data_IF_840281980310
#
_entry.id   IF_840281980310
#
_cell.length_a   1.000
_cell.length_b   1.000
_cell.length_c   1.000
_cell.angle_alpha   90.00
_cell.angle_beta   90.00
_cell.angle_gamma   90.00
#
_symmetry.space_group_name_H-M   'P 1'
#
loop_
_entity.id
_entity.type
_entity.pdbx_description
1 polymer ?
#
# COMPACT_ATOMS: atom_id res chain seq x y z
N UNK A 1 -15.32 6.83 -1.40
CA UNK A 1 -14.88 5.77 0.08
C UNK A 1 -13.32 5.88 -1.06
N UNK A 2 -12.08 5.58 0.21
CA UNK A 2 -11.04 5.44 -0.45
C UNK A 2 -10.64 3.94 -0.71
N UNK A 3 -10.22 3.99 -1.54
CA UNK A 3 -9.04 2.72 -1.96
C UNK A 3 -8.41 1.83 -0.70
N UNK A 4 -8.12 2.57 0.45
CA UNK A 4 -7.63 2.44 1.46
C UNK A 4 -8.12 1.61 2.17
N UNK A 5 -9.51 1.78 2.60
CA UNK A 5 -10.92 1.46 3.45
C UNK A 5 -10.83 -0.25 3.20
N UNK A 6 -10.96 -0.44 1.56
CA UNK A 6 -11.09 -1.96 0.90
C UNK A 6 -9.50 -2.48 1.05
N UNK A 7 -8.59 -1.83 1.59
CA UNK A 7 -7.60 -2.80 1.96
C UNK A 7 -7.50 -3.35 3.27
N UNK A 8 -7.03 -4.58 3.07
CA UNK A 8 -6.90 -5.71 4.89
C UNK A 8 -5.92 -5.37 5.18
N UNK A 9 -6.27 -5.61 6.75
CA UNK A 9 -5.25 -4.78 7.35
C UNK A 9 -3.70 -5.69 8.22
N UNK A 10 -3.59 -6.22 6.70
CA UNK A 10 -2.46 -6.90 6.36
C UNK A 10 -1.37 -6.92 5.11
N UNK A 11 -0.14 -7.03 4.99
CA UNK A 11 0.20 -7.36 3.56
C UNK A 11 -0.22 -8.05 2.64
N UNK A 12 -0.52 -7.53 1.46
CA UNK A 12 -0.69 -8.10 0.38
C UNK A 12 0.17 -8.98 -0.02
N UNK A 13 -0.98 -10.59 -0.32
CA UNK A 13 -0.44 -11.38 -1.40
C UNK A 13 -0.27 -11.41 -2.74
N UNK A 14 0.38 -11.79 -3.94
CA UNK A 14 0.48 -11.39 -4.87
C UNK A 14 -1.13 -11.99 -5.61
N UNK A 15 -1.74 -13.26 -5.53
CA UNK A 15 -3.01 -12.82 -5.85
C UNK A 15 -4.10 -11.77 -5.80
N UNK A 16 -3.81 -11.27 -4.18
CA UNK A 16 -4.79 -9.93 -3.95
C UNK A 16 -4.22 -8.85 -4.52
N UNK A 17 -2.98 -8.33 -4.71
CA UNK A 17 -2.46 -7.52 -6.01
C UNK A 17 -2.77 -8.03 -7.51
N UNK A 18 -2.62 -9.10 -7.71
CA UNK A 18 -3.63 -9.36 -9.05
C UNK A 18 -4.14 -8.80 -8.98
N UNK A 19 -5.44 -9.21 -8.20
CA UNK A 19 -7.02 -8.87 -8.03
C UNK A 19 -6.90 -7.43 -7.98
N UNK A 20 -6.04 -6.37 -7.70
CA UNK A 20 -6.25 -4.96 -7.36
C UNK A 20 -6.06 -4.56 -9.02
N UNK A 21 -5.28 -4.87 -9.61
CA UNK A 21 -5.25 -4.65 -11.14
C UNK A 21 -6.09 -5.33 -12.21
N UNK A 22 -7.15 -6.01 -11.38
CA UNK A 22 -8.23 -6.08 -12.38
C UNK A 22 -9.56 -5.48 -11.99
N UNK A 23 -9.35 -4.79 -10.73
CA UNK A 23 -10.46 -3.65 -10.10
C UNK A 23 -10.58 -2.56 -10.58
N UNK A 24 -11.87 -2.02 -11.03
CA UNK A 24 -11.73 -0.76 -12.02
C UNK A 24 -11.46 0.35 -10.90
N UNK A 25 -11.02 0.44 -10.10
CA UNK A 25 -10.83 1.44 -9.22
C UNK A 25 -9.18 2.14 -9.59
N UNK A 26 -8.62 0.90 -9.74
CA UNK A 26 -6.90 1.45 -10.28
C UNK A 26 -6.62 0.76 -11.47
N UNK A 27 -5.34 1.56 -12.40
CA UNK A 27 -5.01 1.17 -13.96
C UNK A 27 -4.07 0.10 -13.21
N UNK A 28 -3.63 0.31 -12.77
CA UNK A 28 -2.11 -0.47 -12.45
C UNK A 28 -2.11 -0.36 -11.18
N UNK A 29 -1.86 -1.72 -10.43
CA UNK A 29 -1.59 -2.04 -8.72
C UNK A 29 0.41 -2.65 -8.98
N UNK A 30 1.54 -1.83 -8.56
CA UNK A 30 2.95 -2.45 -8.49
C UNK A 30 3.16 -2.79 -7.07
N UNK A 31 3.54 -3.81 -6.58
CA UNK A 31 4.30 -4.00 -5.62
C UNK A 31 5.93 -3.55 -5.35
N UNK A 32 6.25 -2.99 -4.56
CA UNK A 32 7.72 -2.21 -4.21
C UNK A 32 8.80 -3.65 -4.16
N UNK A 33 8.06 -4.53 -3.00
CA UNK A 33 8.82 -5.41 -2.83
C UNK A 33 8.61 -6.49 -3.57
N UNK A 34 10.00 -7.31 -3.90
CA UNK A 34 10.18 -8.37 -4.72
C UNK A 34 9.60 -10.02 -4.06
N UNK A 35 10.19 -10.10 -2.73
CA UNK A 35 9.97 -10.88 -1.69
C UNK A 35 8.78 -11.22 -0.61
N UNK A 36 8.30 -12.11 -0.66
CA UNK A 36 7.34 -12.02 0.32
C UNK A 36 6.22 -11.51 0.06
N UNK A 37 5.64 -11.21 1.31
CA UNK A 37 4.42 -10.39 1.22
C UNK A 37 4.63 -8.78 1.33
N UNK A 38 3.45 -8.43 0.03
CA UNK A 38 4.09 -7.10 -0.18
C UNK A 38 3.61 -5.73 0.97
N UNK A 39 4.34 -5.61 1.60
CA UNK A 39 4.45 -4.20 2.47
C UNK A 39 4.35 -2.60 2.15
N UNK A 40 4.70 -2.62 0.49
CA UNK A 40 4.49 -1.51 -0.11
C UNK A 40 3.78 -1.57 -1.40
N UNK A 41 2.83 -0.81 -2.12
CA UNK A 41 2.67 -0.88 -3.44
C UNK A 41 2.62 0.42 -3.97
N UNK A 42 2.49 0.63 -5.37
CA UNK A 42 2.22 1.58 -6.13
C UNK A 42 0.81 1.40 -6.85
N UNK A 43 -0.08 2.31 -6.75
CA UNK A 43 -1.16 2.30 -7.65
C UNK A 43 -1.40 3.79 -8.40
N UNK A 44 -1.58 3.59 -9.56
CA UNK A 44 -2.02 4.33 -10.37
C UNK A 44 -3.58 4.31 -11.09
N UNK A 45 -3.82 5.42 -11.68
CA UNK A 45 -5.00 6.03 -12.46
C UNK A 45 -4.22 6.41 -13.69
N UNK A 46 -5.41 7.13 -14.50
CA UNK A 46 -5.64 7.98 -15.59
C UNK A 46 -4.97 10.02 -14.93
N UNK A 47 -5.24 9.57 -13.65
CA UNK A 47 -4.80 11.11 -13.37
C UNK A 47 -3.98 11.40 -11.81
N UNK A 48 -3.63 10.03 -11.43
CA UNK A 48 -2.76 10.17 -10.13
C UNK A 48 -1.65 8.90 -10.04
N UNK A 49 -1.10 9.02 -9.67
CA UNK A 49 -0.17 8.12 -8.98
C UNK A 49 -0.03 7.79 -6.85
N UNK A 50 -0.12 6.99 -6.71
CA UNK A 50 -0.19 7.03 -5.01
C UNK A 50 0.94 5.94 -4.58
N UNK A 51 1.59 6.25 -3.45
CA UNK A 51 2.80 5.54 -3.01
C UNK A 51 1.83 5.18 -1.60
N UNK A 52 1.93 3.77 -0.96
CA UNK A 52 1.35 3.31 -0.18
C UNK A 52 2.00 2.20 0.44
N UNK A 53 2.50 2.19 2.05
CA UNK A 53 3.16 1.58 2.78
C UNK A 53 2.37 1.01 4.10
N UNK A 54 2.30 -0.34 4.48
CA UNK A 54 2.17 -0.81 5.23
C UNK A 54 2.87 -0.24 6.74
N UNK A 55 2.31 -0.14 7.56
CA UNK A 55 2.78 0.41 9.16
C UNK A 55 2.06 -0.68 10.17
N UNK A 56 3.06 -1.46 10.09
CA UNK A 56 3.02 -2.56 11.66
C UNK A 56 3.16 -1.68 12.66
N UNK A 57 1.65 -1.45 13.30
CA UNK A 57 2.06 -0.37 14.52
C UNK A 57 2.08 -2.13 15.57
N UNK A 58 3.39 -2.05 15.84
CA UNK A 58 3.91 -2.99 16.96
C UNK A 58 2.91 -3.56 18.55
N UNK A 59 2.52 -4.32 18.35
CA UNK A 59 2.16 -4.28 19.46
C UNK A 59 3.35 -4.98 20.63
N UNK A 60 3.90 -4.14 20.49
CA UNK A 60 4.90 -5.11 22.05
C UNK A 60 4.90 -4.26 22.91
N UNK A 61 3.88 -4.60 23.29
CA UNK A 61 3.84 -5.23 25.45
C UNK A 61 2.67 -5.67 25.77
N UNK A 62 2.58 -7.16 26.20
CA UNK A 62 2.22 -7.42 27.76
C UNK A 62 0.89 -7.92 27.83
N UNK A 63 0.36 -9.11 27.54
CA UNK A 63 -0.22 -10.00 28.11
C UNK A 63 -1.46 -9.31 29.34
N UNK A 64 -2.71 -10.01 28.40
CA UNK A 64 -3.80 -10.73 29.71
C UNK A 64 -5.30 -10.26 29.28
N UNK A 65 -6.48 -11.23 28.71
CA UNK A 65 -7.33 -10.73 28.57
C UNK A 65 -7.84 -11.43 27.68
N UNK A 66 -8.47 -12.76 27.33
CA UNK A 66 -9.74 -13.66 26.20
C UNK A 66 -10.92 -12.18 25.91
N UNK A 67 -10.60 -12.26 24.86
CA UNK A 67 -11.32 -11.22 24.13
C UNK A 67 -11.25 -11.72 22.70
N UNK A 68 -11.89 -12.77 21.94
CA UNK A 68 -12.00 -12.92 20.60
C UNK A 68 -12.12 -11.61 19.76
N UNK A 69 -11.60 -10.91 18.78
CA UNK A 69 -12.13 -10.36 17.76
C UNK A 69 -11.34 -8.86 17.97
N UNK A 70 -9.97 -8.78 18.15
CA UNK A 70 -8.89 -7.95 17.73
C UNK A 70 -7.61 -8.76 17.78
N UNK A 71 -7.58 -8.79 16.12
CA UNK A 71 -5.87 -9.03 15.53
C UNK A 71 -5.57 -7.76 14.63
N UNK A 72 -4.29 -7.08 15.13
CA UNK A 72 -3.28 -6.17 14.23
C UNK A 72 -3.87 -4.86 13.62
N UNK A 73 -3.89 -4.08 14.85
CA UNK A 73 -3.98 -2.43 14.19
C UNK A 73 -3.20 -2.02 13.25
N UNK A 74 -2.56 -2.92 12.23
CA UNK A 74 -1.89 -2.51 10.82
C UNK A 74 -2.42 -1.89 10.18
N UNK A 75 -2.07 -0.81 9.52
CA UNK A 75 -2.87 -0.50 8.75
C UNK A 75 -2.35 0.25 7.10
N UNK A 76 -2.78 0.32 6.13
CA UNK A 76 -2.32 0.82 5.08
C UNK A 76 -2.25 2.52 5.40
N UNK A 77 -1.03 3.50 4.85
CA UNK A 77 -0.84 4.60 4.72
C UNK A 77 -0.24 5.21 3.33
N UNK A 78 -1.30 6.37 2.91
CA UNK A 78 -0.67 6.66 1.69
C UNK A 78 0.85 7.65 2.15
N UNK A 79 1.89 7.40 1.79
CA UNK A 79 2.97 8.28 2.08
C UNK A 79 3.97 9.02 0.81
N UNK A 80 2.95 9.44 0.01
CA UNK A 80 3.40 9.71 -1.23
C UNK A 80 1.99 9.79 -2.38
N UNK A 81 1.82 11.16 -3.20
CA UNK A 81 0.57 11.46 -4.46
C UNK A 81 1.17 12.32 -5.12
N UNK A 82 1.71 12.03 -6.41
CA UNK A 82 1.91 12.78 -7.64
C UNK A 82 0.64 12.56 -8.42
N UNK A 83 0.43 13.79 -9.03
CA UNK A 83 -1.01 14.08 -10.07
C UNK A 83 -0.15 14.10 -11.60
N UNK A 84 -0.61 13.23 -12.60
CA UNK A 84 -0.25 13.33 -13.68
C UNK A 84 -0.74 14.37 -15.05
N UNK A 85 -1.62 15.31 -14.29
CA UNK A 85 -1.40 16.74 -14.74
C UNK A 85 -0.30 17.32 -15.29
N UNK A 86 0.67 17.54 -14.93
CA UNK A 86 2.04 18.35 -15.60
C UNK A 86 3.55 16.84 -15.02
N UNK A 87 3.11 15.92 -15.05
CA UNK A 87 4.19 15.11 -14.89
C UNK A 87 4.10 13.46 -15.58
N UNK A 88 4.81 13.15 -15.97
CA UNK A 88 4.66 11.85 -17.13
C UNK A 88 4.49 10.39 -15.92
N UNK A 89 3.36 9.83 -16.40
CA UNK A 89 3.52 8.79 -15.31
C UNK A 89 4.65 7.97 -15.09
N UNK A 90 5.43 7.34 -15.87
CA UNK A 90 6.69 6.92 -16.12
C UNK A 90 7.74 7.61 -14.73
N UNK A 91 7.63 9.17 -14.67
CA UNK A 91 8.48 9.99 -13.54
C UNK A 91 7.54 9.92 -12.20
N UNK A 92 6.10 9.89 -12.49
CA UNK A 92 5.55 9.70 -11.06
C UNK A 92 5.53 8.69 -10.08
N UNK A 93 5.31 7.31 -11.05
CA UNK A 93 5.83 6.09 -10.24
C UNK A 93 7.28 6.23 -9.93
N UNK A 94 8.62 6.16 -10.25
CA UNK A 94 9.63 6.33 -10.26
C UNK A 94 10.01 7.07 -8.99
N UNK A 95 9.12 8.71 -8.47
CA UNK A 95 9.00 9.64 -7.43
C UNK A 95 8.34 8.70 -6.51
N UNK A 96 7.08 7.81 -6.90
CA UNK A 96 6.41 7.29 -5.25
C UNK A 96 7.49 6.02 -5.07
N UNK A 97 8.24 5.76 -5.69
CA UNK A 97 9.22 3.98 -5.55
C UNK A 97 10.22 4.83 -4.99
N UNK A 98 10.44 5.96 -5.00
CA UNK A 98 11.98 6.38 -4.29
C UNK A 98 11.43 6.66 -2.94
N UNK A 99 10.55 7.44 -2.98
CA UNK A 99 9.88 8.29 -1.83
C UNK A 99 9.36 6.55 -1.01
N UNK A 100 8.95 5.62 -0.91
CA UNK A 100 8.30 4.14 -0.66
C UNK A 100 10.04 3.67 -0.05
N UNK A 101 11.06 3.67 -0.79
CA UNK A 101 12.47 3.33 -0.78
C UNK A 101 13.04 3.54 0.62
N UNK A 102 13.24 5.18 0.54
CA UNK A 102 13.15 6.19 1.55
C UNK A 102 13.25 6.29 2.74
N UNK A 103 11.53 5.66 2.90
CA UNK A 103 11.45 5.63 4.07
C UNK A 103 11.55 4.37 5.10
N UNK A 104 11.88 2.90 4.26
CA UNK A 104 12.33 1.95 4.49
C UNK A 104 13.58 1.90 4.63
N UNK A 105 14.30 2.61 4.11
CA UNK A 105 16.16 2.43 4.19
C UNK A 105 16.24 2.87 5.87
#
# INVERSE_FOLDING_TARGET
>A
MSILDSLPNRPLSDAELASLNRAEAVELAIAVDEDGPTEALLLATESWVKALVFDRSEQDSEENGDTEESRGDGGWRTVETVTLEETERYEALKQCEETVRSLRA
#
